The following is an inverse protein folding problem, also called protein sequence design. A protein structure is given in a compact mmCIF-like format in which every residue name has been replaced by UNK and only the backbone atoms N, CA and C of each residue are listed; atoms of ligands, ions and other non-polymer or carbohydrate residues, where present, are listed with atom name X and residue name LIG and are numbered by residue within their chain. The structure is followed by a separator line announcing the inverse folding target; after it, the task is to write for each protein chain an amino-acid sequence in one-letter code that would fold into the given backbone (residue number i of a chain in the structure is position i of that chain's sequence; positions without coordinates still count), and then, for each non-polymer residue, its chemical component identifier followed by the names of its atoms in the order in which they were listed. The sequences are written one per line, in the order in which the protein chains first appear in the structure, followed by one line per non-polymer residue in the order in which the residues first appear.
data_IF_698962037761
#
_entry.id   IF_698962037761
#
_cell.length_a   1.000
_cell.length_b   1.000
_cell.length_c   1.000
_cell.angle_alpha   90.00
_cell.angle_beta   90.00
_cell.angle_gamma   90.00
#
_symmetry.space_group_name_H-M   'P 1'
#
loop_
_entity.id
_entity.type
_entity.pdbx_description
1 polymer ?
#
# COMPACT_ATOMS: atom_id res chain seq x y z
N UNK A 1 -14.05 12.68 -24.52
CA UNK A 1 -13.10 12.08 -23.01
C UNK A 1 -13.53 13.02 -21.74
N UNK A 2 -14.38 11.45 -21.11
CA UNK A 2 -14.70 12.23 -19.45
C UNK A 2 -13.56 11.87 -18.88
N UNK A 3 -13.20 12.84 -17.88
CA UNK A 3 -12.50 12.50 -17.01
C UNK A 3 -12.89 11.55 -15.57
N UNK A 4 -12.22 10.39 -15.18
CA UNK A 4 -12.64 9.44 -14.14
C UNK A 4 -13.24 10.12 -13.04
N UNK A 5 -14.52 10.70 -12.78
CA UNK A 5 -15.25 11.08 -11.61
C UNK A 5 -14.85 9.91 -10.00
N UNK A 6 -14.07 9.40 -10.06
CA UNK A 6 -13.42 8.78 -9.21
C UNK A 6 -12.58 9.10 -8.16
N UNK A 7 -11.45 10.18 -8.44
CA UNK A 7 -10.78 10.95 -7.49
C UNK A 7 -11.59 11.80 -6.80
N UNK A 8 -12.73 12.26 -6.93
CA UNK A 8 -13.33 13.37 -5.92
C UNK A 8 -13.66 13.27 -4.49
N UNK A 9 -14.37 12.04 -4.35
CA UNK A 9 -14.59 10.99 -3.27
C UNK A 9 -14.02 10.23 -2.30
N UNK A 10 -12.79 11.04 -2.02
CA UNK A 10 -11.43 10.55 -0.92
C UNK A 10 -11.66 11.39 0.23
N UNK A 11 -12.42 10.78 1.17
CA UNK A 11 -12.00 11.71 2.57
C UNK A 11 -10.50 11.90 2.65
N UNK A 12 -10.42 13.17 3.46
CA UNK A 12 -8.99 13.26 3.87
C UNK A 12 -8.28 12.57 5.07
N UNK A 13 -9.12 11.73 5.44
CA UNK A 13 -8.56 10.36 6.33
C UNK A 13 -8.23 8.95 5.51
N UNK A 14 -8.81 9.51 3.87
CA UNK A 14 -8.34 8.08 3.40
C UNK A 14 -7.27 8.45 2.43
N UNK A 15 -6.68 9.60 2.35
CA UNK A 15 -5.98 9.83 1.59
C UNK A 15 -4.63 9.92 2.53
N UNK A 16 -4.95 10.48 3.82
CA UNK A 16 -4.05 10.49 4.26
C UNK A 16 -3.50 8.96 4.79
N UNK A 17 -4.48 8.37 5.21
CA UNK A 17 -4.24 6.71 5.24
C UNK A 17 -3.47 5.94 3.44
N UNK A 18 -3.89 6.51 2.66
CA UNK A 18 -2.96 5.79 1.43
C UNK A 18 -1.27 6.37 1.58
N UNK A 19 -1.28 7.87 1.63
CA UNK A 19 -0.32 8.09 1.87
C UNK A 19 1.09 7.17 3.00
N UNK A 20 -0.09 7.33 4.14
CA UNK A 20 0.61 6.21 5.06
C UNK A 20 1.12 5.12 4.45
N UNK A 21 -0.07 4.22 4.08
CA UNK A 21 0.44 2.94 3.29
C UNK A 21 1.59 2.54 2.34
N UNK A 22 1.62 3.85 1.43
CA UNK A 22 2.45 3.74 0.42
C UNK A 22 4.16 4.14 1.42
N UNK A 23 3.59 5.12 2.01
CA UNK A 23 5.33 5.16 2.83
C UNK A 23 5.65 3.75 3.53
N UNK A 24 4.92 3.00 3.88
CA UNK A 24 5.19 2.17 5.14
C UNK A 24 5.53 1.09 3.88
N UNK A 25 5.03 0.89 2.69
CA UNK A 25 5.06 -0.13 1.29
C UNK A 25 6.52 0.20 1.26
N UNK A 26 7.08 1.63 0.62
CA UNK A 26 8.10 2.05 0.24
C UNK A 26 9.31 1.59 1.20
N UNK A 27 9.23 2.02 2.67
CA UNK A 27 10.52 1.99 3.78
C UNK A 27 10.50 0.36 4.28
N UNK A 28 9.30 -0.42 3.49
CA UNK A 28 9.67 -1.71 3.88
C UNK A 28 10.44 -2.46 3.26
N UNK A 29 10.27 -2.08 1.39
CA UNK A 29 10.78 -2.64 0.59
C UNK A 29 12.63 -2.00 0.61
N UNK A 30 12.81 -0.98 1.26
CA UNK A 30 13.87 -0.31 0.83
C UNK A 30 14.85 -1.13 2.34
N UNK A 31 14.13 -1.65 3.66
CA UNK A 31 14.54 -2.33 5.03
C UNK A 31 14.94 -4.18 4.26
N UNK A 32 13.80 -4.28 3.66
CA UNK A 32 14.14 -5.72 2.95
C UNK A 32 15.38 -5.94 2.52
N UNK A 33 15.60 -5.07 1.60
CA UNK A 33 16.91 -4.81 1.01
C UNK A 33 18.09 -4.89 1.18
N UNK A 34 18.48 -4.28 2.71
CA UNK A 34 19.08 -3.83 3.58
C UNK A 34 19.32 -5.53 4.26
N UNK A 35 17.93 -6.02 4.79
CA UNK A 35 18.56 -7.36 5.49
C UNK A 35 18.80 -8.69 4.63
N UNK A 36 18.35 -8.35 3.15
CA UNK A 36 18.68 -9.19 2.41
C UNK A 36 20.38 -9.28 2.20
N UNK A 37 20.92 -8.00 2.16
CA UNK A 37 22.05 -7.91 1.94
C UNK A 37 22.96 -8.58 3.47
N UNK A 38 22.51 -8.27 4.35
CA UNK A 38 23.07 -8.72 5.86
C UNK A 38 22.62 -10.36 5.83
N UNK A 39 21.89 -11.23 4.98
CA UNK A 39 21.85 -12.44 5.20
C UNK A 39 20.79 -12.60 6.08
N UNK A 40 19.77 -11.70 6.38
CA UNK A 40 18.62 -12.11 7.64
C UNK A 40 17.85 -12.50 6.73
N UNK A 41 17.29 -13.87 6.74
CA UNK A 41 16.14 -14.25 5.94
C UNK A 41 14.62 -14.23 6.34
N UNK A 42 15.06 -14.38 7.87
CA UNK A 42 13.32 -14.24 8.24
C UNK A 42 12.84 -12.74 8.69
N UNK A 43 13.80 -11.81 8.75
CA UNK A 43 13.70 -10.39 8.47
C UNK A 43 13.27 -9.85 7.15
N UNK A 44 13.77 -10.53 6.51
CA UNK A 44 13.72 -9.90 4.84
C UNK A 44 12.13 -10.40 4.86
N UNK A 45 11.78 -11.88 4.80
CA UNK A 45 10.57 -12.20 5.26
C UNK A 45 9.24 -11.44 5.54
N UNK A 46 9.26 -10.82 6.52
CA UNK A 46 8.66 -9.91 7.57
C UNK A 46 8.23 -8.89 7.18
N UNK A 47 9.24 -8.02 6.23
CA UNK A 47 9.71 -6.77 5.46
C UNK A 47 8.99 -7.17 4.25
N UNK A 48 9.06 -8.00 3.39
CA UNK A 48 8.14 -8.22 2.62
C UNK A 48 6.61 -8.36 2.21
N UNK A 49 6.27 -9.45 3.73
CA UNK A 49 5.02 -9.26 4.16
C UNK A 49 4.45 -8.09 4.29
N UNK A 50 4.95 -7.30 5.41
CA UNK A 50 4.42 -5.87 5.66
C UNK A 50 4.35 -5.22 4.49
N UNK A 51 5.12 -5.09 3.02
CA UNK A 51 4.90 -4.42 1.91
C UNK A 51 3.92 -4.59 1.30
N UNK A 52 3.98 -5.97 1.42
CA UNK A 52 2.94 -6.58 0.10
C UNK A 52 1.38 -6.44 1.11
N UNK A 53 0.96 -6.46 2.59
CA UNK A 53 -0.42 -6.32 3.31
C UNK A 53 -0.85 -4.74 2.65
N UNK A 54 0.37 -3.76 2.74
CA UNK A 54 0.56 -1.89 2.93
C UNK A 54 -0.58 -2.19 1.25
N UNK A 55 0.67 -2.76 0.13
CA UNK A 55 0.19 -2.50 -1.18
C UNK A 55 -0.96 -3.11 -1.49
N UNK A 56 -1.33 -4.51 -0.95
CA UNK A 56 -2.46 -4.88 -1.14
C UNK A 56 -4.32 -3.82 -0.58
N UNK A 57 -3.70 -3.27 0.61
CA UNK A 57 -4.72 -2.08 1.20
C UNK A 57 -4.68 -1.22 0.42
N UNK A 58 -3.76 -0.61 -0.30
CA UNK A 58 -3.69 0.29 -1.28
C UNK A 58 -4.75 0.38 -2.51
N UNK A 59 -4.36 -1.07 -3.36
CA UNK A 59 -5.06 -1.94 -4.56
C UNK A 59 -6.70 -2.27 -4.06
N UNK A 60 -7.09 -2.23 -3.03
CA UNK A 60 -8.47 -2.35 -2.41
C UNK A 60 -9.03 -1.31 -3.06
N UNK A 61 -9.79 -1.33 -3.70
CA UNK A 61 -10.67 -0.01 -3.44
C UNK A 61 -12.13 -0.08 -2.33
N UNK A 62 -11.87 1.50 -2.01
CA UNK A 62 -13.04 1.81 -0.91
C UNK A 62 -14.15 0.64 -0.71
N UNK A 63 -14.39 0.16 0.35
CA UNK A 63 -15.55 -0.69 0.11
C UNK A 63 -16.93 0.47 0.16
N UNK A 64 -17.43 0.40 -1.05
CA UNK A 64 -18.38 1.14 -1.54
C UNK A 64 -18.62 1.97 -2.95
N UNK A 65 -17.21 1.77 -3.77
CA UNK A 65 -17.47 2.20 -5.21
C UNK A 65 -18.52 1.30 -5.89
N UNK A 66 -19.39 1.85 -6.50
CA UNK A 66 -20.75 1.73 -7.32
C UNK A 66 -19.94 0.82 -8.61
N UNK A 67 -19.81 -0.09 -8.42
CA UNK A 67 -19.88 -1.62 -9.55
C UNK A 67 -19.38 -2.81 -8.94
N UNK A 68 -19.78 -3.12 -7.79
CA UNK A 68 -19.84 -4.59 -7.24
C UNK A 68 -21.40 -5.07 -7.01
N UNK A 69 -21.88 -5.59 -7.97
CA UNK A 69 -23.14 -6.50 -8.31
C UNK A 69 -23.05 -7.40 -9.36
#
# INVERSE_FOLDING_TARGET
MTPRGSEFLSTPRERERAEMLRYISEMTGELACIAGAQRLPMLTYFLNMARVEAEMQLAEPAPGAPGAR
#
